data_IF_234734110686
#
_entry.id   IF_234734110686
#
_cell.length_a   1.000
_cell.length_b   1.000
_cell.length_c   1.000
_cell.angle_alpha   90.00
_cell.angle_beta   90.00
_cell.angle_gamma   90.00
#
_symmetry.space_group_name_H-M   'P 1'
#
loop_
_entity.id
_entity.type
_entity.pdbx_description
1 polymer ?
#
# COMPACT_ATOMS: atom_id res chain seq x y z
N UNK A 1 13.40 -11.60 15.61
CA UNK A 1 11.99 -10.91 16.10
C UNK A 1 11.64 -9.59 15.48
N UNK A 2 12.96 -8.96 15.45
CA UNK A 2 12.45 -7.22 14.36
C UNK A 2 12.23 -7.49 13.35
N UNK A 3 12.53 -8.70 12.26
CA UNK A 3 12.37 -8.26 10.77
C UNK A 3 10.95 -8.98 11.14
N UNK A 4 10.52 -10.01 11.28
CA UNK A 4 8.79 -10.04 11.51
C UNK A 4 7.86 -9.33 11.87
N UNK A 5 8.65 -8.38 12.65
CA UNK A 5 7.48 -7.47 13.36
C UNK A 5 7.68 -6.41 12.36
N UNK A 6 8.87 -6.30 11.20
CA UNK A 6 8.84 -5.11 10.22
C UNK A 6 8.23 -5.64 9.40
N UNK A 7 7.66 -6.68 9.48
CA UNK A 7 6.95 -7.39 7.87
C UNK A 7 5.41 -7.18 8.59
N UNK A 8 5.03 -7.39 9.39
CA UNK A 8 3.75 -7.51 10.10
C UNK A 8 3.42 -6.36 10.08
N UNK A 9 3.94 -4.84 10.38
CA UNK A 9 3.76 -3.33 10.64
C UNK A 9 3.28 -3.16 8.51
N UNK A 10 4.49 -3.80 7.92
CA UNK A 10 4.23 -3.00 6.58
C UNK A 10 2.72 -3.62 6.49
N UNK A 11 2.42 -5.31 6.47
CA UNK A 11 1.76 -5.21 5.98
C UNK A 11 0.07 -5.29 6.84
N UNK A 12 0.13 -4.99 7.50
CA UNK A 12 -1.15 -3.91 7.93
C UNK A 12 -1.06 -2.62 7.59
N UNK A 13 0.16 -1.75 7.47
CA UNK A 13 -0.26 -0.51 7.02
C UNK A 13 -0.64 -0.93 5.38
N UNK A 14 -0.28 -1.63 4.77
CA UNK A 14 -0.97 -1.99 3.49
C UNK A 14 -1.90 -2.09 3.36
N UNK A 15 -2.50 -3.05 4.03
CA UNK A 15 -3.76 -3.86 4.06
C UNK A 15 -4.77 -2.67 4.76
N UNK A 16 -4.66 -1.99 5.92
CA UNK A 16 -5.50 -1.11 6.14
C UNK A 16 -5.68 0.12 4.97
N UNK A 17 -4.27 0.59 4.92
CA UNK A 17 -4.67 1.22 3.51
C UNK A 17 -5.62 1.45 2.31
N UNK A 18 -5.82 -0.04 1.45
CA UNK A 18 -6.52 -0.25 0.96
C UNK A 18 -7.86 -0.38 1.60
N UNK A 19 -8.01 -1.14 2.69
CA UNK A 19 -9.46 -1.82 3.14
C UNK A 19 -10.10 0.09 3.07
N UNK A 20 -9.49 0.85 3.65
CA UNK A 20 -10.49 1.95 4.24
C UNK A 20 -10.60 2.73 2.61
N UNK A 21 -9.55 2.97 1.58
CA UNK A 21 -9.44 3.67 0.54
C UNK A 21 -10.72 2.88 -0.16
N UNK A 22 -11.14 1.19 -0.25
CA UNK A 22 -11.93 0.57 -1.06
C UNK A 22 -13.59 1.25 0.02
N UNK A 23 -13.31 1.92 0.92
CA UNK A 23 -14.84 2.46 1.88
C UNK A 23 -14.85 3.04 0.98
N UNK A 24 -14.33 4.04 0.40
CA UNK A 24 -14.65 5.29 -0.56
C UNK A 24 -15.28 4.45 -1.90
N UNK A 25 -15.12 3.73 -2.01
CA UNK A 25 -15.36 3.47 -3.72
C UNK A 25 -16.48 3.75 -4.15
N UNK A 26 -17.65 3.19 -3.38
CA UNK A 26 -18.80 3.88 -4.01
C UNK A 26 -19.35 5.01 -4.51
N UNK A 27 -18.37 6.22 -3.66
CA UNK A 27 -18.49 7.26 -3.31
C UNK A 27 -17.88 8.22 -5.06
N UNK A 28 -16.63 7.67 -4.65
CA UNK A 28 -15.98 7.24 -6.01
C UNK A 28 -16.73 7.16 -7.48
N UNK A 29 -17.35 5.79 -7.45
CA UNK A 29 -18.22 5.67 -8.84
C UNK A 29 -19.58 6.39 -8.98
N UNK A 30 -19.98 6.54 -8.15
CA UNK A 30 -21.26 7.87 -8.47
C UNK A 30 -20.66 9.28 -8.73
N UNK A 31 -19.59 9.21 -8.27
CA UNK A 31 -18.63 10.83 -8.94
C UNK A 31 -18.15 10.96 -10.47
N UNK A 32 -18.13 9.72 -10.44
CA UNK A 32 -17.37 9.31 -12.06
C UNK A 32 -18.60 9.53 -12.62
N UNK A 33 -19.83 8.57 -12.47
CA UNK A 33 -20.97 8.37 -13.22
C UNK A 33 -21.33 9.72 -13.50
N UNK A 34 -21.97 10.38 -12.25
CA UNK A 34 -22.31 11.65 -12.49
C UNK A 34 -21.66 12.50 -13.85
N UNK A 35 -20.38 12.64 -13.59
CA UNK A 35 -19.23 13.78 -14.05
C UNK A 35 -18.87 13.21 -15.31
N UNK A 36 -19.37 11.35 -16.13
CA UNK A 36 -19.50 11.37 -17.03
C UNK A 36 -20.96 11.81 -17.75
N UNK A 37 -21.59 11.86 -17.27
CA UNK A 37 -23.41 11.64 -17.39
C UNK A 37 -23.59 13.27 -17.82
N UNK A 38 -22.59 14.08 -17.26
CA UNK A 38 -22.51 15.66 -17.11
C UNK A 38 -21.77 15.79 -18.10
N UNK A 39 -21.05 15.27 -19.19
CA UNK A 39 -20.27 15.54 -19.89
C UNK A 39 -19.05 16.52 -19.77
N UNK A 40 -18.45 16.64 -18.22
CA UNK A 40 -17.59 16.84 -17.80
C UNK A 40 -16.13 15.98 -18.33
N UNK A 41 -15.07 16.90 -18.18
CA UNK A 41 -13.63 16.84 -18.54
C UNK A 41 -13.31 15.45 -17.66
N UNK A 42 -13.27 14.49 -18.57
CA UNK A 42 -12.39 12.87 -17.61
C UNK A 42 -10.99 13.34 -16.69
N UNK A 43 -10.33 14.02 -18.06
CA UNK A 43 -8.72 14.03 -17.19
C UNK A 43 -8.65 14.70 -15.59
N UNK A 44 -9.96 15.83 -15.61
CA UNK A 44 -10.45 16.71 -14.80
C UNK A 44 -10.89 16.11 -13.55
N UNK A 45 -11.94 15.11 -13.59
CA UNK A 45 -12.59 14.56 -12.74
C UNK A 45 -11.32 12.84 -12.19
N UNK A 46 -10.49 12.39 -13.05
CA UNK A 46 -9.62 11.47 -12.37
C UNK A 46 -8.71 11.90 -11.69
N UNK A 47 -8.02 13.36 -11.88
CA UNK A 47 -7.38 13.83 -10.75
C UNK A 47 -7.62 14.04 -9.51
N UNK A 48 -9.33 14.88 -10.05
CA UNK A 48 -9.78 15.08 -8.57
C UNK A 48 -9.72 13.67 -7.85
N UNK A 49 -10.22 12.83 -8.70
CA UNK A 49 -10.25 11.51 -7.73
C UNK A 49 -9.24 11.17 -7.16
N UNK A 50 -8.30 10.67 -7.81
CA UNK A 50 -6.70 10.74 -7.42
C UNK A 50 -6.09 11.84 -6.59
N UNK A 51 -6.38 13.15 -6.34
CA UNK A 51 -5.85 13.61 -5.41
C UNK A 51 -6.81 13.45 -4.27
N UNK A 52 -8.00 13.03 -4.08
CA UNK A 52 -8.71 12.39 -2.75
C UNK A 52 -7.91 11.16 -2.09
N UNK A 53 -7.35 10.73 -3.62
CA UNK A 53 -6.57 8.92 -2.86
C UNK A 53 -5.04 9.83 -2.53
N UNK A 54 -4.78 11.23 -2.74
CA UNK A 54 -3.09 10.97 -1.99
C UNK A 54 -2.66 10.69 -0.64
N UNK A 55 -3.27 10.90 0.02
CA UNK A 55 -3.18 10.34 1.34
C UNK A 55 -2.93 9.02 1.47
N UNK A 56 -3.43 7.84 0.61
CA UNK A 56 -3.41 6.47 1.20
C UNK A 56 -1.62 6.20 0.31
N UNK A 57 -1.18 7.19 -0.58
CA UNK A 57 -0.02 6.57 -0.97
C UNK A 57 1.50 6.31 -0.17
N UNK A 58 1.24 7.46 0.77
CA UNK A 58 2.60 6.98 2.12
C UNK A 58 2.54 5.79 2.77
N UNK A 59 0.70 5.91 3.47
CA UNK A 59 1.23 4.41 4.40
C UNK A 59 1.14 2.88 3.60
N UNK A 60 0.61 3.02 2.10
CA UNK A 60 0.91 2.15 1.16
C UNK A 60 2.18 1.67 1.20
N UNK A 61 2.81 2.32 0.56
CA UNK A 61 4.06 2.52 -0.02
C UNK A 61 5.34 2.42 1.15
N UNK A 62 4.97 3.04 2.10
CA UNK A 62 5.57 2.72 3.38
C UNK A 62 5.61 1.62 3.70
N UNK A 63 4.39 1.18 3.87
CA UNK A 63 3.88 -0.23 4.34
C UNK A 63 5.00 -0.98 3.20
N UNK A 64 4.26 -0.93 2.23
CA UNK A 64 4.98 -2.27 1.24
C UNK A 64 6.71 -2.21 1.28
N UNK A 65 7.48 -0.84 1.29
CA UNK A 65 8.83 -0.67 1.54
C UNK A 65 9.48 -1.57 2.69
N UNK A 66 8.26 -1.29 4.05
CA UNK A 66 8.49 -2.06 5.32
C UNK A 66 8.09 -3.69 5.10
N UNK A 67 7.70 -3.72 4.83
CA UNK A 67 7.67 -5.75 4.23
C UNK A 67 8.88 -5.59 3.05
N UNK A 68 9.01 -5.76 2.18
CA UNK A 68 10.12 -5.42 1.78
C UNK A 68 11.98 -5.83 2.83
N UNK A 69 11.79 -4.57 3.19
CA UNK A 69 12.96 -4.24 4.11
C UNK A 69 13.12 -5.60 5.37
N UNK A 70 12.22 -6.10 6.23
CA UNK A 70 11.74 -7.00 6.69
C UNK A 70 12.49 -8.17 5.67
N UNK A 71 11.46 -8.87 4.76
CA UNK A 71 12.07 -9.71 3.65
C UNK A 71 13.70 -9.88 3.60
N UNK A 72 14.10 -8.65 3.24
CA UNK A 72 15.75 -8.80 3.24
C UNK A 72 16.48 -8.94 5.02
N UNK A 73 16.28 -8.63 5.39
CA UNK A 73 16.75 -8.62 6.94
C UNK A 73 16.34 -10.46 6.96
N UNK A 74 15.03 -10.67 6.87
CA UNK A 74 15.25 -12.54 6.77
C UNK A 74 16.36 -13.21 6.34
N UNK A 75 15.98 -12.78 5.27
CA UNK A 75 17.17 -13.61 4.19
C UNK A 75 18.76 -13.19 4.61
N UNK A 76 18.88 -12.18 4.69
CA UNK A 76 20.18 -12.14 5.64
C UNK A 76 20.75 -12.57 6.32
N UNK A 77 20.12 -12.68 7.19
CA UNK A 77 19.33 -13.73 9.00
C UNK A 77 20.15 -14.93 8.08
N UNK A 78 18.82 -15.82 6.99
CA UNK A 78 19.52 -17.14 6.93
C UNK A 78 20.79 -17.36 6.42
N UNK A 79 21.12 -16.38 5.29
CA UNK A 79 22.45 -16.52 4.22
C UNK A 79 23.77 -16.68 5.45
N UNK A 80 23.75 -15.66 6.50
CA UNK A 80 24.47 -15.51 7.96
C UNK A 80 24.22 -16.43 8.44
N UNK A 81 23.20 -17.64 8.91
CA UNK A 81 23.22 -18.97 9.50
C UNK A 81 23.60 -19.92 8.35
N UNK A 82 23.70 -19.85 7.54
CA UNK A 82 23.73 -20.74 6.55
C UNK A 82 25.45 -20.70 6.25
N UNK A 83 26.16 -19.29 6.29
CA UNK A 83 27.87 -19.11 6.37
C UNK A 83 28.83 -19.73 7.62
N UNK A 84 27.64 -19.67 8.49
CA UNK A 84 28.45 -20.38 9.52
C UNK A 84 28.85 -21.80 9.98
N UNK A 85 27.93 -22.57 9.04
CA UNK A 85 27.77 -24.06 8.87
C UNK A 85 26.92 -24.57 10.43
N UNK A 86 26.63 -25.92 9.97
CA UNK A 86 26.31 -26.23 11.39
C UNK A 86 27.08 -26.57 12.25
N UNK A 87 26.97 -26.12 13.36
CA UNK A 87 27.66 -26.23 14.45
C UNK A 87 26.97 -27.46 14.92
#
# INVERSE_FOLDING_TARGET
MIAILLYLIGLISAVVTVAVAAFEAPAIYTTLVNGFNSGADWLALLAGVAGRLNWALTPFIGGLLLMGFGRVIMLLGSISRALRGPA
#
